data_IF_829501752229
#
_entry.id   IF_829501752229
#
_cell.length_a   1.000
_cell.length_b   1.000
_cell.length_c   1.000
_cell.angle_alpha   90.00
_cell.angle_beta   90.00
_cell.angle_gamma   90.00
#
_symmetry.space_group_name_H-M   'P 1'
#
loop_
_entity.id
_entity.type
_entity.pdbx_description
1 polymer ?
#
# COMPACT_ATOMS: atom_id res chain seq x y z
N UNK A 1 -7.45 54.22 7.33
CA UNK A 1 -6.45 53.16 6.69
C UNK A 1 -6.76 51.73 7.48
N UNK A 2 -7.54 50.92 6.81
CA UNK A 2 -7.82 49.58 7.09
C UNK A 2 -6.86 48.36 7.38
N UNK A 3 -6.08 47.90 8.06
CA UNK A 3 -5.15 46.84 7.88
C UNK A 3 -6.13 46.09 8.03
N UNK A 4 -5.74 44.94 6.80
CA UNK A 4 -5.73 43.95 5.82
C UNK A 4 -5.28 43.13 7.29
N UNK A 5 -6.60 42.03 7.85
CA UNK A 5 -6.11 40.90 8.38
C UNK A 5 -5.17 39.51 7.79
N UNK A 6 -3.98 39.62 7.33
CA UNK A 6 -3.17 38.16 6.97
C UNK A 6 -4.41 36.82 7.38
N UNK A 7 -5.31 36.19 6.94
CA UNK A 7 -5.55 35.29 7.47
C UNK A 7 -3.89 33.90 7.37
N UNK A 8 -3.95 33.33 8.17
CA UNK A 8 -3.16 32.14 8.49
C UNK A 8 -3.49 31.02 7.82
N UNK A 9 -2.24 30.98 6.43
CA UNK A 9 -2.49 30.08 5.96
C UNK A 9 -2.84 28.41 6.61
N UNK A 10 -4.14 28.01 6.32
CA UNK A 10 -4.35 26.94 6.73
C UNK A 10 -3.30 26.12 6.00
N UNK A 11 -2.56 24.95 7.15
CA UNK A 11 -1.78 24.12 6.67
C UNK A 11 -2.98 23.00 6.20
N UNK A 12 -2.66 22.78 4.57
CA UNK A 12 -3.24 21.76 3.78
C UNK A 12 -2.36 20.55 3.43
N UNK A 13 -2.36 19.52 4.66
CA UNK A 13 -1.23 18.89 4.01
C UNK A 13 -1.99 17.91 2.75
N UNK A 14 -3.08 18.05 2.00
CA UNK A 14 -3.08 17.56 0.71
C UNK A 14 -2.88 18.28 -0.07
N UNK A 15 -2.32 19.50 -0.13
CA UNK A 15 -1.98 20.75 -1.22
C UNK A 15 -1.32 20.34 -2.05
N UNK A 16 -1.49 20.21 -3.43
CA UNK A 16 -0.83 19.82 -4.45
C UNK A 16 -1.21 18.05 -4.94
N UNK A 17 -1.79 17.69 -4.24
CA UNK A 17 -2.40 16.23 -4.44
C UNK A 17 -3.85 15.82 -5.14
N UNK A 18 -3.58 14.96 -6.30
CA UNK A 18 -4.87 14.70 -6.82
C UNK A 18 -5.08 12.98 -6.96
N UNK A 19 -6.28 12.98 -7.47
CA UNK A 19 -6.35 11.84 -8.08
C UNK A 19 -5.93 10.73 -6.81
N UNK A 20 -4.96 9.36 -7.49
CA UNK A 20 -4.55 8.18 -6.45
C UNK A 20 -3.48 8.60 -5.38
N UNK A 21 -2.91 9.91 -5.70
CA UNK A 21 -1.73 10.33 -4.67
C UNK A 21 -2.58 10.75 -3.26
N UNK A 22 -3.59 11.29 -3.61
CA UNK A 22 -4.73 12.09 -2.62
C UNK A 22 -5.21 11.06 -1.61
N UNK A 23 -5.59 9.92 -2.55
CA UNK A 23 -5.87 8.68 -2.36
C UNK A 23 -5.89 7.89 -1.18
N UNK A 24 -4.54 7.48 -1.70
CA UNK A 24 -3.54 7.14 -0.68
C UNK A 24 -2.72 7.90 0.07
N UNK A 25 -2.50 9.17 0.14
CA UNK A 25 -1.80 9.72 1.55
C UNK A 25 -2.86 9.93 2.63
N UNK A 26 -4.28 9.64 1.93
CA UNK A 26 -5.12 9.91 2.81
C UNK A 26 -5.29 8.70 4.11
N UNK A 27 -5.68 7.72 3.11
CA UNK A 27 -5.80 6.35 3.87
C UNK A 27 -4.37 5.93 4.99
N UNK A 28 -3.32 6.56 3.99
CA UNK A 28 -2.12 5.96 4.77
C UNK A 28 -1.83 6.88 5.89
N UNK A 29 -1.91 8.53 5.96
CA UNK A 29 -1.43 9.32 6.91
C UNK A 29 -2.71 9.71 7.84
N UNK A 30 -3.65 9.84 7.34
CA UNK A 30 -5.47 10.49 8.10
C UNK A 30 -6.12 9.65 8.68
N UNK A 31 -6.03 8.23 7.94
CA UNK A 31 -6.82 6.81 8.61
C UNK A 31 -6.03 5.69 9.33
N UNK A 32 -4.85 5.52 8.30
CA UNK A 32 -4.48 4.51 9.58
C UNK A 32 -2.94 5.15 10.50
N UNK A 33 -2.90 6.80 10.24
CA UNK A 33 -2.02 7.17 10.85
C UNK A 33 -0.29 6.57 10.71
N UNK A 34 -0.03 6.06 9.56
CA UNK A 34 1.46 6.28 9.41
C UNK A 34 2.27 6.49 8.94
N UNK A 35 3.57 6.77 9.01
CA UNK A 35 4.51 7.03 8.17
C UNK A 35 4.64 6.41 6.83
N UNK A 36 5.00 7.08 5.76
CA UNK A 36 5.77 5.77 4.32
C UNK A 36 5.99 4.58 4.70
N UNK A 37 7.34 4.85 5.72
CA UNK A 37 7.91 3.63 5.70
C UNK A 37 7.18 2.77 6.57
N UNK A 38 6.30 2.87 7.56
CA UNK A 38 5.57 2.03 8.68
C UNK A 38 4.30 1.31 7.67
N UNK A 39 3.82 2.28 7.06
CA UNK A 39 2.93 1.70 5.85
C UNK A 39 3.74 0.62 5.08
N UNK A 40 4.91 1.10 4.34
CA UNK A 40 5.44 0.30 3.30
C UNK A 40 5.89 -1.34 4.00
N UNK A 41 6.15 -1.28 5.52
CA UNK A 41 6.56 -2.53 6.24
C UNK A 41 5.34 -3.12 6.76
N UNK A 42 4.32 -2.17 7.23
CA UNK A 42 3.17 -3.38 8.37
C UNK A 42 2.88 -4.01 6.59
N UNK A 43 2.39 -3.50 5.21
CA UNK A 43 1.54 -3.82 4.16
C UNK A 43 2.65 -4.37 3.10
N UNK A 44 3.91 -5.30 3.08
CA UNK A 44 5.10 -5.55 2.75
C UNK A 44 5.11 -4.70 1.35
N UNK A 45 5.06 -3.66 1.42
CA UNK A 45 5.38 -2.85 -0.51
C UNK A 45 6.56 -2.16 0.13
N UNK A 46 7.17 -1.95 -1.53
CA UNK A 46 8.14 -1.03 -1.38
C UNK A 46 8.03 0.27 -0.74
N UNK A 47 8.83 0.90 -0.29
CA UNK A 47 9.03 2.79 0.39
C UNK A 47 9.25 3.02 -0.88
N UNK A 48 9.90 2.94 -1.72
CA UNK A 48 10.14 3.72 -3.03
C UNK A 48 8.79 3.77 -3.69
N UNK A 49 7.97 2.60 -3.73
CA UNK A 49 6.66 2.63 -4.73
C UNK A 49 5.49 3.48 -3.81
N UNK A 50 5.78 3.31 -2.73
CA UNK A 50 4.29 4.38 -2.07
C UNK A 50 5.06 5.29 -1.90
N UNK A 51 6.05 5.89 -1.61
CA UNK A 51 7.02 7.60 -1.86
C UNK A 51 5.99 8.41 -3.33
N UNK A 52 7.21 7.44 -4.06
CA UNK A 52 6.84 7.60 -5.91
C UNK A 52 5.05 7.83 -5.99
N UNK A 53 4.33 7.29 -5.59
CA UNK A 53 2.94 7.02 -5.76
C UNK A 53 2.08 8.22 -5.25
N UNK A 54 2.42 8.59 -3.71
CA UNK A 54 2.03 9.69 -3.54
C UNK A 54 2.76 10.93 -3.90
N UNK A 55 4.09 10.78 -4.54
CA UNK A 55 4.55 12.61 -4.91
C UNK A 55 3.64 12.66 -6.18
N UNK A 56 2.73 11.16 -6.90
CA UNK A 56 1.74 11.47 -8.10
C UNK A 56 2.66 10.46 -9.33
N UNK A 57 3.08 9.63 -9.12
CA UNK A 57 4.00 9.08 -10.08
C UNK A 57 2.83 7.67 -10.33
N UNK A 58 2.74 7.25 -11.45
CA UNK A 58 1.47 6.64 -12.48
C UNK A 58 1.53 5.11 -11.66
N UNK A 59 0.62 4.69 -10.51
CA UNK A 59 0.17 3.55 -10.26
C UNK A 59 -0.15 2.57 -11.12
N UNK A 60 0.41 1.74 -10.91
CA UNK A 60 0.27 0.18 -11.87
C UNK A 60 -1.24 -0.28 -11.53
N UNK A 61 -2.05 -0.90 -12.10
CA UNK A 61 -2.76 -1.60 -11.51
C UNK A 61 -3.22 -2.40 -10.69
N UNK A 62 -1.92 -3.17 -10.67
CA UNK A 62 -1.89 -3.87 -8.92
C UNK A 62 -1.30 -3.50 -7.75
N UNK A 63 -1.02 -2.05 -8.23
CA UNK A 63 -0.70 -1.50 -7.05
C UNK A 63 -2.24 -0.48 -6.27
N UNK A 64 -2.88 -0.56 -7.44
CA UNK A 64 -4.43 0.12 -7.29
C UNK A 64 -5.44 -0.58 -6.50
N UNK A 65 -5.01 -2.18 -7.29
CA UNK A 65 -5.75 -3.28 -6.42
C UNK A 65 -5.74 -3.05 -4.58
N UNK A 66 -4.00 -3.62 -4.38
CA UNK A 66 -3.33 -3.36 -3.37
C UNK A 66 -4.19 -2.54 -2.42
N UNK A 67 -3.85 -1.14 -2.99
CA UNK A 67 -4.47 -0.29 -1.98
C UNK A 67 -5.81 -0.25 -1.91
N UNK A 68 -6.53 -0.52 -2.67
CA UNK A 68 -8.14 -0.98 -2.62
C UNK A 68 -8.35 -1.66 -1.38
N UNK A 69 -7.61 -2.95 -1.42
CA UNK A 69 -8.02 -3.87 -0.80
C UNK A 69 -7.76 -3.75 1.00
N UNK A 70 -6.45 -2.94 0.93
CA UNK A 70 -6.12 -1.89 2.34
C UNK A 70 -6.65 -1.24 2.85
N UNK A 71 -7.52 -0.33 2.01
CA UNK A 71 -8.61 0.46 1.89
C UNK A 71 -10.17 -0.18 2.80
N UNK A 72 -10.05 -1.21 2.27
CA UNK A 72 -11.85 -2.50 2.83
C UNK A 72 -11.16 -2.70 4.12
N UNK A 73 -9.80 -3.82 4.43
CA UNK A 73 -9.62 -4.31 5.17
C UNK A 73 -7.74 -4.10 5.39
N UNK A 74 -7.56 -3.48 6.59
CA UNK A 74 -6.53 -2.96 6.71
C UNK A 74 -5.36 -4.15 7.55
N UNK A 75 -6.31 -5.28 8.25
CA UNK A 75 -5.82 -6.11 9.37
C UNK A 75 -5.66 -6.85 8.60
N UNK A 76 -7.22 -7.24 8.07
CA UNK A 76 -6.73 -8.77 6.97
C UNK A 76 -5.17 -8.74 5.89
N UNK A 77 -5.40 -7.70 5.14
CA UNK A 77 -3.98 -7.52 4.76
C UNK A 77 -2.82 -7.50 5.36
N UNK A 78 -2.69 -6.58 6.69
CA UNK A 78 -1.94 -6.77 7.04
C UNK A 78 -0.99 -8.66 7.51
N UNK A 79 -2.21 -9.21 8.05
CA UNK A 79 -1.88 -10.50 7.98
C UNK A 79 -1.35 -11.10 6.82
N UNK A 80 -2.23 -10.73 5.52
CA UNK A 80 -1.27 -11.41 4.42
C UNK A 80 -0.44 -10.73 4.05
N UNK A 81 0.40 -9.87 4.38
CA UNK A 81 1.65 -9.30 4.13
C UNK A 81 2.50 -10.00 5.21
N UNK A 82 2.22 -10.33 6.25
CA UNK A 82 3.04 -11.35 6.89
C UNK A 82 3.27 -12.69 6.36
N UNK A 83 2.49 -13.42 5.78
CA UNK A 83 2.53 -14.36 5.11
C UNK A 83 3.03 -14.57 3.95
N UNK A 84 3.14 -13.27 3.25
CA UNK A 84 3.78 -13.34 1.60
C UNK A 84 5.21 -13.26 2.28
N UNK A 85 5.65 -12.68 3.34
CA UNK A 85 7.14 -12.36 3.00
C UNK A 85 7.81 -14.27 4.01
N UNK A 86 6.78 -15.03 4.03
CA UNK A 86 7.30 -16.12 4.57
C UNK A 86 7.82 -16.55 3.17
N UNK A 87 8.68 -17.44 3.18
CA UNK A 87 9.05 -18.63 2.17
C UNK A 87 7.70 -19.82 2.02
N UNK A 88 7.38 -19.98 0.42
CA UNK A 88 6.39 -20.97 0.24
C UNK A 88 7.37 -22.68 0.56
N UNK A 89 6.21 -23.02 0.84
CA UNK A 89 6.86 -24.74 1.92
C UNK A 89 6.13 -25.64 0.83
N UNK A 90 6.38 -26.36 -0.19
CA UNK A 90 5.48 -27.35 -1.06
C UNK A 90 5.97 -28.42 0.27
N UNK A 91 4.98 -29.10 0.67
CA UNK A 91 4.97 -30.26 0.99
C UNK A 91 4.46 -30.18 2.31
N UNK A 92 3.69 -31.50 2.89
CA UNK A 92 3.77 -32.50 4.16
C UNK A 92 2.23 -30.84 5.40
N UNK A 93 1.51 -30.15 5.61
CA UNK A 93 1.27 -30.16 6.47
C UNK A 93 0.82 -28.71 7.68
N UNK A 94 1.57 -27.29 6.46
CA UNK A 94 1.53 -26.34 7.03
C UNK A 94 0.41 -25.52 6.29
N UNK A 95 -0.22 -24.50 6.72
CA UNK A 95 -1.13 -23.57 5.80
C UNK A 95 -0.87 -22.79 4.98
N UNK A 96 0.50 -22.71 4.17
CA UNK A 96 1.26 -21.96 3.29
C UNK A 96 1.23 -22.36 2.06
N UNK A 97 1.04 -23.48 1.55
CA UNK A 97 1.82 -23.76 -0.18
C UNK A 97 1.56 -22.85 -1.11
N UNK A 98 2.31 -22.91 -1.89
CA UNK A 98 2.72 -21.55 -2.56
C UNK A 98 2.92 -22.89 -4.51
N UNK A 99 2.18 -24.17 -4.04
CA UNK A 99 2.51 -24.60 -5.63
C UNK A 99 1.03 -25.28 -6.01
N UNK A 100 0.94 -24.13 -7.14
CA UNK A 100 0.08 -24.67 -8.50
C UNK A 100 0.30 -24.91 -9.55
N UNK A 101 0.44 -26.14 -9.66
CA UNK A 101 0.68 -27.18 -10.69
C UNK A 101 2.33 -27.21 -11.27
N UNK A 102 2.85 -28.44 -10.69
CA UNK A 102 3.94 -29.08 -11.66
C UNK A 102 3.17 -29.58 -12.60
N UNK A 103 3.31 -28.57 -13.95
CA UNK A 103 3.36 -29.74 -15.13
C UNK A 103 4.34 -30.29 -15.63
N UNK A 104 4.62 -31.42 -14.81
CA UNK A 104 5.35 -32.94 -15.22
C UNK A 104 4.69 -32.96 -16.44
N UNK A 105 4.55 -32.64 -18.13
CA UNK A 105 5.07 -33.04 -19.18
C UNK A 105 5.68 -34.08 -19.35
N UNK A 106 5.34 -35.47 -18.40
CA UNK A 106 6.32 -36.30 -18.38
C UNK A 106 6.45 -37.32 -19.55
N UNK A 107 7.55 -36.74 -20.34
CA UNK A 107 7.59 -37.91 -21.23
C UNK A 107 7.37 -38.88 -21.83
N UNK A 108 7.20 -39.43 -23.18
CA UNK A 108 6.94 -40.45 -23.32
C UNK A 108 7.43 -40.16 -25.15
#
# INVERSE_FOLDING_TARGET
>A
MTKQKVKADVFDPDFGKSGFARHLFRLRFRRLKLSQREFSERFALSYSVVRDAEQGARPTPSLRLIVAAIARDPAFMAALANDARRRCTCGDGEPYDCCEGSGDTGGR
#
